data_IF_163343020543
#
_entry.id   IF_163343020543
#
_cell.length_a   1.000
_cell.length_b   1.000
_cell.length_c   1.000
_cell.angle_alpha   90.00
_cell.angle_beta   90.00
_cell.angle_gamma   90.00
#
_symmetry.space_group_name_H-M   'P 1'
#
loop_
_entity.id
_entity.type
_entity.pdbx_description
1 polymer ?
#
# COMPACT_ATOMS: atom_id res chain seq x y z
N UNK A 1 3.42 -0.62 24.83
CA UNK A 1 2.55 -0.54 23.97
C UNK A 1 3.61 0.66 22.52
N UNK A 2 2.88 1.50 22.46
CA UNK A 2 3.25 2.35 21.83
C UNK A 2 4.65 2.32 20.93
N UNK A 3 5.37 2.39 21.88
CA UNK A 3 7.07 2.24 21.74
C UNK A 3 7.70 1.16 20.61
N UNK A 4 6.29 -0.12 20.79
CA UNK A 4 6.93 -1.80 19.69
C UNK A 4 6.23 -1.40 18.69
N UNK A 5 5.18 -0.27 18.54
CA UNK A 5 4.72 0.13 17.20
C UNK A 5 5.84 0.39 16.66
N UNK A 6 6.44 1.58 16.30
CA UNK A 6 7.61 2.40 15.79
C UNK A 6 8.92 1.47 16.08
N UNK A 7 8.82 0.60 16.11
CA UNK A 7 10.06 -0.16 15.57
C UNK A 7 10.16 -1.15 14.57
N UNK A 8 8.79 -1.27 14.18
CA UNK A 8 8.25 -1.79 12.73
C UNK A 8 7.63 -1.15 11.99
N UNK A 9 6.96 -0.41 12.04
CA UNK A 9 5.89 0.66 11.24
C UNK A 9 6.60 1.92 11.63
N UNK A 10 6.31 2.59 9.86
CA UNK A 10 6.62 3.83 9.22
C UNK A 10 5.52 4.38 9.19
N UNK A 11 4.29 4.16 9.25
CA UNK A 11 2.97 4.32 8.83
C UNK A 11 1.41 3.48 9.39
N UNK A 12 0.65 3.74 10.13
CA UNK A 12 -0.55 3.05 10.19
C UNK A 12 -1.45 3.57 10.31
N UNK A 13 -2.98 3.63 9.09
CA UNK A 13 -3.86 4.39 8.87
C UNK A 13 -4.72 3.39 9.50
N UNK A 14 -6.24 3.73 9.95
CA UNK A 14 -7.36 3.37 10.01
C UNK A 14 -8.29 4.47 9.22
N UNK A 15 -8.23 4.09 7.96
CA UNK A 15 -9.05 4.73 7.13
C UNK A 15 -10.52 4.33 8.00
N UNK A 16 -10.92 3.51 8.30
CA UNK A 16 -12.74 2.88 8.63
C UNK A 16 -12.46 3.82 10.26
N UNK A 17 -11.76 4.80 10.36
CA UNK A 17 -12.29 5.39 11.80
C UNK A 17 -13.56 5.79 11.82
N UNK A 18 -14.29 6.10 13.19
CA UNK A 18 -15.48 6.82 12.91
C UNK A 18 -15.37 8.56 12.89
N UNK A 19 -14.32 9.21 12.82
CA UNK A 19 -14.15 10.27 11.99
C UNK A 19 -13.22 10.65 11.06
N UNK A 20 -13.38 11.66 10.20
CA UNK A 20 -12.94 11.42 9.31
C UNK A 20 -11.31 12.14 9.63
N UNK A 21 -11.20 13.40 10.11
CA UNK A 21 -10.04 13.63 10.98
C UNK A 21 -8.96 12.47 11.72
N UNK A 22 -9.95 11.76 12.09
CA UNK A 22 -8.99 10.17 12.79
C UNK A 22 -8.69 9.24 11.85
N UNK A 23 -9.36 9.37 10.79
CA UNK A 23 -8.66 7.99 9.45
C UNK A 23 -7.69 8.97 8.48
N UNK A 24 -7.02 10.06 8.67
CA UNK A 24 -6.08 10.53 8.21
C UNK A 24 -5.02 10.37 8.65
N UNK A 25 -5.43 10.27 10.27
CA UNK A 25 -3.82 10.35 11.26
C UNK A 25 -2.97 9.14 10.81
N UNK A 26 -1.79 9.33 11.13
CA UNK A 26 -0.44 7.75 10.98
C UNK A 26 -0.67 8.23 12.74
N UNK A 27 -0.75 6.51 12.90
CA UNK A 27 -1.00 6.12 14.35
C UNK A 27 0.32 5.64 14.75
N UNK A 28 1.14 5.81 14.23
CA UNK A 28 2.62 5.18 14.30
C UNK A 28 3.53 7.02 15.39
N UNK A 29 3.74 8.07 14.57
CA UNK A 29 4.04 8.68 14.74
C UNK A 29 3.20 10.33 14.22
N UNK A 30 3.87 11.58 14.90
CA UNK A 30 3.14 12.47 14.07
C UNK A 30 3.37 13.46 12.82
N UNK A 31 4.41 12.62 12.26
CA UNK A 31 4.55 12.38 10.85
C UNK A 31 3.76 12.25 10.14
N UNK A 32 3.64 12.17 8.72
CA UNK A 32 3.08 11.02 7.62
C UNK A 32 1.80 10.90 7.38
N UNK A 33 0.59 11.90 8.44
CA UNK A 33 -0.74 11.81 8.21
C UNK A 33 -1.19 12.67 6.67
N UNK A 34 -2.67 11.34 6.38
CA UNK A 34 -2.94 11.47 4.85
C UNK A 34 -3.02 13.00 4.52
N UNK A 35 -2.99 13.43 3.24
CA UNK A 35 -3.45 14.82 2.52
C UNK A 35 -4.39 13.85 1.81
N UNK A 36 -5.41 14.43 1.71
CA UNK A 36 -6.23 14.50 0.70
C UNK A 36 -6.65 15.30 -0.59
N UNK A 37 -6.48 14.58 -1.52
CA UNK A 37 -6.23 15.19 -2.77
C UNK A 37 -7.62 15.31 -3.64
N UNK A 38 -8.13 16.08 -4.16
CA UNK A 38 -9.25 16.45 -4.91
C UNK A 38 -10.57 15.70 -4.03
N UNK A 39 -10.51 15.77 -2.50
CA UNK A 39 -11.66 15.24 -2.28
C UNK A 39 -11.72 13.39 -2.30
N UNK A 40 -11.23 12.87 -2.30
CA UNK A 40 -11.70 11.16 -2.22
C UNK A 40 -13.12 11.04 -1.13
N UNK A 41 -13.91 10.41 -1.39
CA UNK A 41 -15.07 10.01 -0.92
C UNK A 41 -14.38 9.37 0.60
N UNK A 42 -15.20 9.76 1.71
CA UNK A 42 -14.86 8.89 2.97
C UNK A 42 -16.23 8.94 3.80
N UNK A 43 -16.16 7.52 4.18
CA UNK A 43 -17.37 6.87 5.01
C UNK A 43 -17.37 6.28 6.61
N UNK A 44 -17.57 6.95 7.53
CA UNK A 44 -17.53 6.51 8.36
C UNK A 44 -17.42 4.68 8.52
N UNK A 45 -16.29 4.19 9.40
CA UNK A 45 -16.53 2.90 10.26
C UNK A 45 -15.83 2.01 8.42
N UNK A 46 -15.89 2.55 7.51
CA UNK A 46 -15.77 2.60 5.90
C UNK A 46 -14.62 2.63 5.44
N UNK A 47 -14.34 3.69 5.35
CA UNK A 47 -13.11 4.48 4.79
C UNK A 47 -13.29 5.05 3.63
N UNK A 48 -12.13 5.13 3.12
CA UNK A 48 -11.95 6.09 1.46
C UNK A 48 -12.39 5.39 0.42
N UNK A 49 -12.78 5.71 -0.23
CA UNK A 49 -12.99 5.37 -2.02
C UNK A 49 -13.00 6.87 -2.76
N UNK A 50 -11.65 6.51 -3.91
CA UNK A 50 -11.53 7.81 -5.17
C UNK A 50 -13.10 7.58 -6.21
N UNK A 51 -12.75 9.13 -7.00
CA UNK A 51 -13.59 9.12 -7.98
C UNK A 51 -13.21 8.16 -9.02
N UNK A 52 -12.24 7.72 -9.29
CA UNK A 52 -11.26 7.27 -10.01
C UNK A 52 -10.67 7.49 -10.79
N UNK A 53 -10.69 9.04 -10.83
CA UNK A 53 -10.02 10.11 -11.93
C UNK A 53 -9.14 11.20 -11.44
N UNK A 54 -9.12 11.68 -10.54
CA UNK A 54 -8.65 13.01 -9.81
C UNK A 54 -7.84 12.42 -7.99
N UNK A 55 -9.01 12.38 -7.63
CA UNK A 55 -8.74 11.44 -5.94
C UNK A 55 -8.31 10.54 -5.43
N UNK A 56 -7.39 11.02 -4.43
CA UNK A 56 -6.37 10.32 -3.92
C UNK A 56 -5.77 10.47 -2.42
N UNK A 57 -5.26 9.88 -1.84
CA UNK A 57 -4.53 10.38 -0.33
C UNK A 57 -3.08 9.92 -0.77
N UNK A 58 -2.49 11.08 -0.53
CA UNK A 58 -0.94 11.45 -0.18
C UNK A 58 -0.24 10.97 1.49
N UNK A 59 0.49 10.13 1.46
CA UNK A 59 0.97 9.19 2.47
C UNK A 59 2.06 10.66 2.59
N UNK A 60 3.15 11.47 1.89
CA UNK A 60 4.04 11.96 2.29
C UNK A 60 5.01 10.93 2.80
N UNK A 61 5.02 9.71 2.57
CA UNK A 61 6.29 8.98 2.90
C UNK A 61 7.18 8.75 1.33
N UNK A 62 7.84 8.77 1.54
CA UNK A 62 9.30 8.61 0.88
C UNK A 62 10.17 7.66 1.38
N UNK A 63 10.39 6.60 0.53
CA UNK A 63 10.94 5.48 1.27
C UNK A 63 12.09 5.57 1.08
N UNK A 64 12.75 6.30 0.01
CA UNK A 64 14.43 6.66 0.02
C UNK A 64 14.99 7.67 0.43
N UNK A 65 14.14 8.42 1.38
CA UNK A 65 14.38 9.77 2.40
C UNK A 65 13.83 9.67 3.66
N UNK A 66 12.61 8.51 4.40
CA UNK A 66 12.32 8.70 5.06
C UNK A 66 13.16 8.00 6.20
N UNK A 67 14.78 7.54 6.07
CA UNK A 67 14.85 7.13 7.39
C UNK A 67 14.53 6.38 8.02
N UNK A 68 13.54 5.19 7.45
CA UNK A 68 12.60 5.02 8.64
C UNK A 68 12.41 3.31 8.52
N UNK A 69 11.65 2.14 9.26
CA UNK A 69 11.81 1.07 9.20
C UNK A 69 11.70 0.01 7.93
N UNK A 70 11.41 0.77 7.01
CA UNK A 70 11.00 0.67 5.16
C UNK A 70 12.43 0.82 5.04
N UNK A 71 13.13 -0.39 4.50
CA UNK A 71 14.32 -0.56 3.68
C UNK A 71 14.04 -1.23 2.35
N UNK A 72 15.20 -1.25 1.72
CA UNK A 72 15.41 -2.27 0.35
C UNK A 72 15.05 -3.26 0.21
N UNK A 73 15.30 -4.67 1.82
CA UNK A 73 15.43 -5.84 1.78
C UNK A 73 14.42 -6.43 3.23
N UNK A 74 14.21 -5.05 3.74
CA UNK A 74 13.03 -5.58 4.92
C UNK A 74 11.93 -4.26 4.96
N UNK A 75 10.71 -4.85 4.32
CA UNK A 75 9.68 -4.10 3.76
C UNK A 75 8.39 -4.70 3.63
N UNK A 76 7.31 -3.73 4.04
CA UNK A 76 6.05 -4.53 3.95
C UNK A 76 5.31 -3.20 3.48
N UNK A 77 3.98 -3.61 2.76
CA UNK A 77 2.80 -2.51 2.58
C UNK A 77 1.51 -3.71 2.69
N UNK A 78 0.88 -3.17 3.62
CA UNK A 78 -0.70 -4.04 3.40
C UNK A 78 -1.64 -2.77 3.37
N UNK A 79 -2.98 -3.32 2.73
CA UNK A 79 -4.25 -2.01 2.66
C UNK A 79 -5.02 -3.45 2.94
N UNK A 80 -6.18 -2.93 3.06
CA UNK A 80 -7.19 -3.56 3.06
C UNK A 80 -8.58 -2.83 2.37
N UNK A 81 -8.92 -3.88 1.44
CA UNK A 81 -9.68 -3.50 0.03
C UNK A 81 -11.15 -4.47 1.37
N UNK A 82 -12.32 -2.93 0.57
CA UNK A 82 -13.45 -3.66 1.12
C UNK A 82 -14.44 -4.42 -0.36
N UNK A 83 -13.68 -3.83 -1.50
CA UNK A 83 -14.53 -4.61 -2.49
C UNK A 83 -13.85 -5.79 -3.44
N UNK A 84 -14.97 -6.53 -3.72
CA UNK A 84 -14.73 -7.69 -4.20
C UNK A 84 -14.51 -7.93 -6.01
N UNK A 85 -15.09 -7.01 -6.58
CA UNK A 85 -14.61 -7.05 -7.88
C UNK A 85 -13.50 -7.21 -8.68
N UNK A 86 -13.02 -7.58 -9.60
CA UNK A 86 -12.17 -7.70 -10.59
C UNK A 86 -12.06 -5.68 -11.15
N UNK A 87 -10.88 -5.59 -11.08
CA UNK A 87 -10.29 -4.09 -11.34
C UNK A 87 -8.96 -3.43 -11.61
N UNK A 88 -8.24 -3.64 -12.73
CA UNK A 88 -6.73 -3.48 -13.27
C UNK A 88 -6.33 -2.29 -12.64
N UNK A 89 -6.64 -1.74 -11.25
CA UNK A 89 -6.33 -0.27 -11.20
C UNK A 89 -5.27 -0.57 -9.77
N UNK A 90 -4.64 0.20 -9.12
CA UNK A 90 -3.65 0.24 -7.99
C UNK A 90 -4.44 1.14 -6.78
N UNK A 91 -4.30 -0.01 -5.89
CA UNK A 91 -5.02 0.45 -4.34
C UNK A 91 -3.93 1.37 -3.60
N UNK A 92 -2.49 0.88 -3.39
CA UNK A 92 -1.39 1.84 -3.14
C UNK A 92 -0.30 1.52 -3.92
N UNK A 93 0.38 2.37 -4.28
CA UNK A 93 1.45 2.69 -5.23
C UNK A 93 2.44 3.66 -5.23
N UNK A 94 3.91 3.18 -5.51
CA UNK A 94 4.72 4.87 -5.77
C UNK A 94 6.01 4.15 -6.64
N UNK A 95 6.19 4.47 -7.80
CA UNK A 95 7.07 4.22 -9.01
C UNK A 95 7.84 5.42 -9.43
N UNK A 96 9.24 4.87 -9.48
CA UNK A 96 9.86 6.24 -9.92
C UNK A 96 11.58 4.69 -9.99
N UNK A 97 12.64 5.55 -10.74
CA UNK A 97 13.61 4.87 -11.26
C UNK A 97 14.08 4.20 -10.24
N UNK A 98 14.26 4.61 -9.02
CA UNK A 98 14.51 4.20 -7.86
C UNK A 98 14.25 2.67 -7.43
N UNK A 99 12.97 2.47 -7.80
CA UNK A 99 12.54 1.37 -7.51
C UNK A 99 10.94 1.26 -7.31
N UNK A 100 10.42 0.05 -7.35
CA UNK A 100 8.94 0.17 -7.55
C UNK A 100 8.28 -0.46 -6.28
N UNK A 101 6.86 0.00 -5.53
CA UNK A 101 5.88 -0.47 -5.23
C UNK A 101 4.81 -0.44 -5.01
N UNK A 102 4.13 -0.92 -5.52
CA UNK A 102 2.67 -1.02 -5.84
C UNK A 102 1.27 -2.35 -5.54
N UNK A 103 0.36 -2.55 -5.33
CA UNK A 103 -0.54 -3.58 -4.94
C UNK A 103 -1.53 -3.44 -5.88
N UNK A 104 -2.21 -3.91 -6.88
CA UNK A 104 -3.33 -4.44 -7.47
C UNK A 104 -3.93 -5.81 -6.46
N UNK A 105 -4.76 -5.44 -5.55
CA UNK A 105 -5.34 -6.55 -5.41
C UNK A 105 -6.61 -7.61 -5.92
N UNK A 106 -6.75 -7.19 -6.83
CA UNK A 106 -7.25 -8.07 -8.02
C UNK A 106 -7.37 -7.77 -9.19
N UNK A 107 -6.90 -7.96 -10.60
CA UNK A 107 -6.92 -7.88 -12.11
C UNK A 107 -8.19 -8.28 -12.77
N UNK A 108 -8.49 -8.21 -13.88
CA UNK A 108 -9.52 -8.56 -14.63
C UNK A 108 -8.85 -10.51 -14.83
N UNK A 109 -7.80 -10.40 -14.81
CA UNK A 109 -7.58 -11.81 -14.68
C UNK A 109 -7.24 -12.75 -13.50
N UNK A 110 -8.35 -12.66 -12.25
CA UNK A 110 -8.15 -13.24 -11.47
C UNK A 110 -6.94 -13.70 -10.68
N UNK A 111 -5.79 -12.09 -10.74
CA UNK A 111 -4.65 -12.66 -10.06
C UNK A 111 -4.55 -10.83 -9.23
N UNK A 112 -3.75 -10.80 -8.22
CA UNK A 112 -3.01 -10.26 -7.59
C UNK A 112 -1.74 -9.36 -8.83
N UNK A 113 -1.90 -8.17 -8.99
CA UNK A 113 -0.56 -7.30 -9.58
C UNK A 113 0.15 -6.64 -8.52
N UNK A 114 1.55 -6.95 -8.10
CA UNK A 114 2.23 -6.49 -7.22
C UNK A 114 3.70 -6.17 -7.82
N UNK A 115 4.48 -5.08 -6.76
CA UNK A 115 5.86 -5.04 -6.87
C UNK A 115 6.20 -4.68 -5.61
N UNK A 116 7.31 -4.91 -4.89
CA UNK A 116 7.73 -4.45 -3.72
C UNK A 116 9.42 -4.59 -3.72
N UNK A 117 10.19 -3.05 -3.96
CA UNK A 117 11.20 -2.48 -4.13
C UNK A 117 12.04 -3.89 -4.97
N UNK A 118 11.13 -3.76 -6.66
CA UNK A 118 11.53 -4.44 -7.42
C UNK A 118 11.27 -3.83 -8.81
N UNK A 119 12.10 -3.93 -9.49
CA UNK A 119 11.80 -3.30 -11.53
C UNK A 119 10.35 -3.90 -12.24
N UNK A 120 10.28 -5.44 -11.79
CA UNK A 120 8.84 -6.15 -12.14
C UNK A 120 7.62 -5.98 -12.03
N UNK A 121 6.66 -6.62 -12.41
CA UNK A 121 5.45 -7.10 -11.80
C UNK A 121 5.35 -8.22 -11.37
N UNK A 122 4.93 -8.59 -10.05
CA UNK A 122 4.43 -10.05 -9.94
C UNK A 122 3.30 -10.13 -10.10
N UNK A 123 2.55 -11.58 -10.14
CA UNK A 123 1.71 -12.13 -10.10
C UNK A 123 1.02 -13.25 -9.39
N UNK A 124 0.23 -13.22 -8.43
CA UNK A 124 -0.37 -14.69 -7.52
C UNK A 124 -1.71 -14.92 -8.44
N UNK A 125 -2.24 -15.62 -8.31
CA UNK A 125 -3.55 -16.26 -8.37
C UNK A 125 -4.54 -15.62 -6.79
N UNK A 126 -5.52 -14.74 -7.65
CA UNK A 126 -6.81 -14.68 -6.53
C UNK A 126 -8.09 -13.72 -7.05
N UNK A 127 -9.31 -14.40 -6.80
CA UNK A 127 -10.50 -14.95 -7.03
C UNK A 127 -11.08 -13.46 -6.54
N UNK A 128 -10.80 -13.05 -5.26
CA UNK A 128 -11.44 -11.64 -4.50
C UNK A 128 -10.84 -10.31 -4.33
N UNK A 129 -11.29 -9.02 -5.01
CA UNK A 129 -10.62 -7.74 -4.24
C UNK A 129 -10.85 -7.39 -3.10
N UNK A 130 -11.60 -7.73 -2.12
CA UNK A 130 -11.89 -7.70 -0.58
C UNK A 130 -10.89 -8.19 -0.12
N UNK A 131 -10.31 -8.12 1.42
CA UNK A 131 -9.69 -8.66 2.57
C UNK A 131 -8.54 -7.68 2.65
N UNK A 132 -7.50 -8.25 3.47
CA UNK A 132 -6.11 -7.42 3.36
C UNK A 132 -5.28 -8.14 3.05
N UNK A 133 -4.74 -7.49 2.12
CA UNK A 133 -3.44 -7.59 1.27
C UNK A 133 -2.24 -7.24 1.84
N UNK A 134 -0.99 -7.65 1.79
CA UNK A 134 0.54 -8.06 2.01
C UNK A 134 1.01 -8.42 1.91
N UNK A 135 1.84 -7.43 0.76
CA UNK A 135 3.56 -7.49 0.45
C UNK A 135 4.44 -7.61 1.46
N UNK A 136 5.36 -8.63 1.80
CA UNK A 136 6.31 -8.47 2.62
C UNK A 136 7.67 -9.05 2.00
N UNK A 137 9.06 -8.69 2.02
CA UNK A 137 10.03 -8.51 1.93
C UNK A 137 10.69 -8.38 3.05
N UNK A 138 11.95 -9.50 3.33
CA UNK A 138 12.69 -10.01 4.38
C UNK A 138 13.95 -10.11 3.39
N UNK A 139 13.93 -10.00 2.24
CA UNK A 139 15.55 -10.49 1.55
C UNK A 139 15.45 -9.56 0.36
N UNK A 140 16.80 -9.68 -0.56
CA UNK A 140 16.97 -9.01 -1.49
C UNK A 140 16.62 -10.22 -2.61
N UNK A 141 16.53 -11.28 -2.41
CA UNK A 141 15.97 -12.64 -3.55
C UNK A 141 14.22 -12.51 -3.87
N UNK A 142 13.67 -12.25 -3.27
CA UNK A 142 12.42 -12.41 -3.12
C UNK A 142 11.52 -11.29 -2.35
N UNK A 143 9.78 -11.20 -2.37
CA UNK A 143 9.21 -11.20 -1.43
C UNK A 143 7.89 -12.57 -1.62
N UNK A 144 7.19 -12.00 -0.32
CA UNK A 144 5.82 -13.04 -0.06
C UNK A 144 4.61 -11.80 -0.25
N UNK A 145 3.30 -12.96 -0.98
CA UNK A 145 1.94 -11.78 -0.53
C UNK A 145 1.17 -12.71 -0.06
N UNK A 146 0.08 -12.33 0.82
CA UNK A 146 -0.88 -12.65 1.21
C UNK A 146 -1.98 -12.10 1.24
N UNK A 147 -3.08 -12.35 1.48
CA UNK A 147 -4.36 -11.92 1.63
C UNK A 147 -5.03 -12.86 2.85
N UNK A 148 -5.36 -12.03 3.54
CA UNK A 148 -6.35 -12.32 5.26
C UNK A 148 -5.34 -14.00 6.00
N UNK A 149 -3.76 -12.77 5.98
CA UNK A 149 -3.13 -14.20 6.48
C UNK A 149 -2.30 -15.38 5.68
N UNK A 150 -3.34 -15.64 4.59
CA UNK A 150 -3.10 -16.71 3.80
C UNK A 150 -2.01 -16.36 2.84
N UNK A 151 -0.92 -16.96 2.29
CA UNK A 151 0.28 -16.90 1.15
C UNK A 151 -0.62 -17.34 0.33
N UNK A 152 -0.44 -16.24 -0.99
CA UNK A 152 -0.66 -16.16 -2.12
C UNK A 152 0.17 -17.00 -2.81
N UNK A 153 1.60 -16.30 -2.52
CA UNK A 153 2.92 -17.43 -3.52
C UNK A 153 3.94 -16.22 -2.54
N UNK A 154 5.25 -16.81 -3.25
CA UNK A 154 6.34 -16.65 -3.18
C UNK A 154 7.12 -15.83 -4.70
N UNK A 155 6.92 -14.35 -4.79
CA UNK A 155 7.73 -13.51 -5.94
C UNK A 155 8.97 -13.79 -6.16
N UNK A 156 9.90 -14.03 -6.88
CA UNK A 156 11.35 -14.33 -7.13
C UNK A 156 11.66 -13.06 -8.06
N UNK A 157 11.04 -11.86 -7.81
CA UNK A 157 11.47 -10.75 -8.06
C UNK A 157 12.72 -10.10 -7.17
N UNK A 158 14.35 -9.94 -7.33
CA UNK A 158 15.49 -9.19 -7.04
C UNK A 158 14.98 -7.62 -6.56
N UNK A 159 15.20 -7.43 -5.42
CA UNK A 159 15.22 -5.84 -5.08
C UNK A 159 15.99 -4.74 -5.85
N UNK A 160 15.67 -3.90 -6.49
CA UNK A 160 16.14 -2.95 -7.16
C UNK A 160 16.79 -1.79 -6.54
N UNK A 161 15.85 -1.42 -5.49
CA UNK A 161 15.93 0.23 -4.79
C UNK A 161 14.50 0.22 -4.12
N UNK A 162 14.76 1.21 -3.74
CA UNK A 162 13.59 2.11 -3.06
C UNK A 162 12.84 3.17 -4.07
N UNK A 163 11.54 3.50 -3.89
CA UNK A 163 10.96 4.29 -4.40
C UNK A 163 11.15 5.81 -3.89
N UNK A 164 11.27 6.70 -4.83
CA UNK A 164 12.10 8.21 -5.02
C UNK A 164 10.77 9.31 -4.39
N UNK A 165 9.28 8.47 -4.98
CA UNK A 165 8.30 9.46 -4.53
C UNK A 165 7.68 8.89 -3.97
N UNK A 166 6.64 9.88 -2.45
CA UNK A 166 5.56 9.28 -1.46
C UNK A 166 4.50 8.35 -2.06
N UNK A 167 4.51 7.05 -1.26
CA UNK A 167 3.18 6.37 -1.96
C UNK A 167 2.09 7.54 -1.67
N UNK A 168 1.48 7.04 -2.71
CA UNK A 168 -0.56 7.27 -2.97
C UNK A 168 -1.05 6.07 -2.47
N UNK A 169 -2.23 6.51 -1.60
CA UNK A 169 -3.39 5.06 -1.36
C UNK A 169 -4.49 5.23 -2.50
N UNK A 170 -5.32 4.51 -3.24
CA UNK A 170 -6.39 4.81 -4.00
C UNK A 170 -5.53 4.88 -5.49
N UNK A 171 -4.47 5.31 -5.94
CA UNK A 171 -3.90 4.75 -6.94
C UNK A 171 -1.95 4.62 -6.72
N UNK A 172 -1.12 4.97 -8.01
CA UNK A 172 0.08 4.69 -7.54
C UNK A 172 0.83 6.06 -7.95
N UNK A 173 1.60 6.32 -6.99
CA UNK A 173 2.21 7.61 -7.91
C UNK A 173 3.52 7.23 -8.61
N UNK A 174 3.34 8.15 -10.00
CA UNK A 174 4.03 8.17 -10.90
C UNK A 174 4.81 9.13 -11.26
N UNK A 175 6.49 9.32 -10.62
CA UNK A 175 7.23 10.80 -10.72
C UNK A 175 6.06 12.25 -10.19
N UNK A 176 5.46 12.20 -9.19
CA UNK A 176 4.74 12.66 -8.56
C UNK A 176 3.23 13.43 -9.10
N UNK A 177 2.80 12.34 -10.02
CA UNK A 177 1.39 12.48 -10.57
C UNK A 177 0.57 11.09 -10.38
N UNK A 178 -0.51 10.92 -10.16
CA UNK A 178 -1.45 9.80 -9.87
C UNK A 178 -1.59 9.27 -11.43
N UNK A 179 -1.65 7.51 -11.06
CA UNK A 179 -1.83 6.91 -12.09
C UNK A 179 -2.37 5.71 -11.69
N UNK A 180 -3.41 5.33 -12.63
CA UNK A 180 -4.33 4.26 -11.97
C UNK A 180 -5.40 3.91 -10.89
N UNK A 181 -6.01 5.21 -10.92
CA UNK A 181 -6.85 5.44 -9.79
C UNK A 181 -8.14 4.61 -9.72
N UNK A 182 -7.71 3.51 -8.57
CA UNK A 182 -8.66 2.63 -8.17
C UNK A 182 -10.02 3.28 -7.37
N UNK A 183 -10.82 2.76 -7.70
CA UNK A 183 -12.60 2.88 -6.87
C UNK A 183 -12.70 1.88 -5.93
N UNK A 184 -12.25 1.16 -5.24
CA UNK A 184 -12.03 0.28 -4.38
C UNK A 184 -11.85 0.98 -3.07
N UNK A 185 -13.05 0.84 -2.01
CA UNK A 185 -13.09 1.08 -0.74
C UNK A 185 -12.04 0.50 0.03
N UNK A 186 -10.81 1.65 0.71
CA UNK A 186 -9.88 0.91 1.14
C UNK A 186 -9.66 1.36 2.92
N UNK A 187 -9.68 0.40 3.95
CA UNK A 187 -10.26 0.85 4.93
C UNK A 187 -9.12 1.28 6.30
N UNK A 188 -8.02 -0.05 6.17
CA UNK A 188 -6.88 0.12 6.52
C UNK A 188 -5.87 0.06 5.44
N UNK A 189 -4.77 0.79 6.19
CA UNK A 189 -3.25 0.79 5.52
C UNK A 189 -1.68 0.59 6.17
N UNK A 190 -1.20 -0.13 6.10
CA UNK A 190 0.31 -0.21 7.21
C UNK A 190 1.36 0.09 5.85
N UNK A 191 2.75 0.78 6.22
CA UNK A 191 3.94 0.83 6.10
C UNK A 191 4.92 0.50 6.83
N UNK A 192 6.21 -0.38 6.56
CA UNK A 192 7.48 -0.47 7.54
C UNK A 192 8.14 -1.16 6.69
N UNK A 193 8.56 -2.26 8.12
CA UNK A 193 9.76 -3.28 7.70
C UNK A 193 9.29 -4.55 7.34
N UNK A 194 9.93 -5.66 7.52
CA UNK A 194 9.24 -6.87 7.53
C UNK A 194 8.64 -7.11 8.37
N UNK A 195 7.44 -8.02 8.18
CA UNK A 195 7.01 -8.83 9.81
C UNK A 195 7.15 -9.76 9.41
N UNK A 196 7.02 -11.13 10.14
CA UNK A 196 6.87 -12.66 10.92
C UNK A 196 5.74 -12.39 10.70
N UNK A 197 5.41 -13.76 9.98
CA UNK A 197 4.09 -14.54 9.97
C UNK A 197 3.73 -15.62 10.74
#
# INVERSE_FOLDING_TARGET
>A
GISTLSSVFDAIYFQAAHAQQAATLNWVQNNYNLIEVNSPAWVADRGYTSNGTTSYLNTSFVPSTANGNYVQNSAHVAVYSRTPGQLDLMEIGATSAGGNTQLRCRTTSDQTGHSLNDGAVGVANNTSGSGLFHLNRSSSANYLVYRNGSSLGTIANVSTGLPTVSFFICCRNVADSPSLLSTRQISFTSIGKSVSQ
#
